data_IF_006739962436
#
_entry.id   IF_006739962436
#
_cell.length_a   1.000
_cell.length_b   1.000
_cell.length_c   1.000
_cell.angle_alpha   90.00
_cell.angle_beta   90.00
_cell.angle_gamma   90.00
#
_symmetry.space_group_name_H-M   'P 1'
#
loop_
_entity.id
_entity.type
_entity.pdbx_description
1 polymer ?
#
# COMPACT_ATOMS: atom_id res chain seq x y z
N UNK A 1 -9.23 7.22 -21.41
CA UNK A 1 -9.00 5.64 -20.55
C UNK A 1 -7.53 5.93 -20.47
N UNK A 2 -7.29 4.73 -19.48
CA UNK A 2 -5.47 4.42 -19.40
C UNK A 2 -5.56 2.81 -18.93
N UNK A 3 -5.00 1.86 -19.58
CA UNK A 3 -4.58 0.29 -18.31
C UNK A 3 -3.98 0.59 -17.62
N UNK A 4 -4.73 -0.14 -16.43
CA UNK A 4 -4.01 -0.52 -15.12
C UNK A 4 -4.16 -2.06 -15.06
N UNK A 5 -2.48 -2.39 -14.95
CA UNK A 5 -2.69 -3.66 -14.63
C UNK A 5 -1.64 -3.79 -13.41
N UNK A 6 -1.79 -5.49 -13.01
CA UNK A 6 -1.45 -5.82 -12.06
C UNK A 6 0.80 -5.95 -12.19
N UNK A 7 1.36 -5.55 -11.64
CA UNK A 7 2.69 -5.79 -11.92
C UNK A 7 3.20 -6.89 -10.57
N UNK A 8 3.25 -8.58 -11.74
CA UNK A 8 4.14 -9.44 -11.22
C UNK A 8 5.69 -9.39 -10.15
N UNK A 9 5.81 -9.26 -9.57
CA UNK A 9 7.30 -8.79 -8.90
C UNK A 9 7.12 -10.04 -7.85
N UNK A 10 7.87 -11.52 -7.96
CA UNK A 10 7.47 -12.91 -7.32
C UNK A 10 8.33 -12.33 -5.87
N UNK A 11 9.13 -11.44 -5.78
CA UNK A 11 10.19 -11.22 -4.71
C UNK A 11 9.45 -10.46 -3.97
N UNK A 12 8.82 -9.07 -4.14
CA UNK A 12 8.60 -8.01 -4.06
C UNK A 12 6.68 -8.44 -3.23
N UNK A 13 5.68 -9.39 -3.94
CA UNK A 13 4.79 -10.11 -3.75
C UNK A 13 4.80 -10.77 -2.47
N UNK A 14 5.58 -11.15 -2.24
CA UNK A 14 6.19 -12.44 -1.22
C UNK A 14 6.39 -11.49 0.25
N UNK A 15 7.54 -10.49 -0.01
CA UNK A 15 8.37 -9.58 0.57
C UNK A 15 7.30 -8.15 0.91
N UNK A 16 6.33 -7.51 0.62
CA UNK A 16 6.05 -6.19 0.28
C UNK A 16 5.33 -6.04 1.20
N UNK A 17 5.00 -4.88 1.24
CA UNK A 17 3.49 -4.63 2.16
C UNK A 17 2.70 -3.96 1.20
N UNK A 18 1.31 -4.10 2.10
CA UNK A 18 0.44 -3.27 0.99
C UNK A 18 0.05 -1.96 0.95
N UNK A 19 -0.63 -1.64 -0.13
CA UNK A 19 -0.10 -0.10 -0.43
C UNK A 19 -1.04 0.90 0.51
N UNK A 20 -2.17 -0.12 1.32
CA UNK A 20 -2.67 0.71 2.05
C UNK A 20 -2.51 0.58 4.29
N UNK A 21 -1.33 -0.62 3.75
CA UNK A 21 -0.89 -0.95 5.15
C UNK A 21 -0.17 0.54 6.31
N UNK A 22 -0.11 0.55 7.10
CA UNK A 22 0.25 1.33 8.05
C UNK A 22 2.39 1.84 7.78
N UNK A 23 2.58 0.55 7.19
CA UNK A 23 3.90 0.46 7.06
C UNK A 23 4.02 1.74 5.72
N UNK A 24 3.54 1.37 4.51
CA UNK A 24 3.12 2.09 3.26
C UNK A 24 3.17 3.42 3.71
N UNK A 25 2.09 4.10 4.47
CA UNK A 25 2.04 5.61 5.48
C UNK A 25 2.70 5.55 5.78
N UNK A 26 3.60 5.13 7.11
CA UNK A 26 4.59 5.98 7.99
C UNK A 26 5.84 6.04 6.70
N UNK A 27 6.28 5.51 6.14
CA UNK A 27 7.28 5.19 5.80
C UNK A 27 7.66 5.71 4.01
N UNK A 28 6.60 5.38 3.54
CA UNK A 28 6.88 5.48 2.08
C UNK A 28 5.95 7.04 1.93
N UNK A 29 5.29 7.21 2.11
CA UNK A 29 4.94 8.75 2.12
C UNK A 29 6.16 9.97 1.81
N UNK A 30 6.76 9.82 2.83
CA UNK A 30 8.27 10.79 2.04
C UNK A 30 8.62 11.07 1.06
N UNK A 31 8.71 9.06 0.48
CA UNK A 31 8.91 8.47 -0.48
C UNK A 31 8.79 9.31 -1.67
N UNK A 32 7.59 9.14 -2.02
CA UNK A 32 6.56 9.26 -2.98
C UNK A 32 5.52 10.15 -2.68
N UNK A 33 5.36 11.09 -1.47
CA UNK A 33 4.34 11.96 -1.10
C UNK A 33 3.20 11.62 -1.23
N UNK A 34 2.16 12.58 -0.69
CA UNK A 34 0.76 12.17 0.08
C UNK A 34 0.10 11.78 -1.19
N UNK A 35 -0.56 12.56 -1.93
CA UNK A 35 -0.78 12.35 -3.18
C UNK A 35 -0.25 11.12 -4.02
N UNK A 36 0.87 10.26 -4.29
CA UNK A 36 1.11 9.63 -4.83
C UNK A 36 0.57 8.12 -3.84
N UNK A 37 0.81 7.84 -2.82
CA UNK A 37 0.52 7.65 -1.41
C UNK A 37 -0.88 6.65 -1.51
N UNK A 38 -1.91 8.02 -1.61
CA UNK A 38 -2.97 7.92 -1.74
C UNK A 38 -3.69 7.61 -2.96
N UNK A 39 -2.95 7.54 -4.07
CA UNK A 39 -2.79 7.13 -5.40
C UNK A 39 -2.95 5.95 -5.49
N UNK A 40 -1.94 5.35 -5.17
CA UNK A 40 -1.72 3.81 -4.87
C UNK A 40 -2.71 2.86 -4.03
N UNK A 41 -2.78 3.62 -3.39
CA UNK A 41 -4.34 2.87 -2.11
C UNK A 41 -5.27 2.76 -3.16
N UNK A 42 -5.94 3.84 -4.17
CA UNK A 42 -6.97 3.68 -5.00
C UNK A 42 -6.75 2.52 -5.91
N UNK A 43 -5.16 2.62 -6.45
CA UNK A 43 -5.26 1.63 -7.42
C UNK A 43 -4.95 0.33 -7.82
N UNK A 44 -4.56 -0.15 -5.65
CA UNK A 44 -4.46 -1.57 -5.08
C UNK A 44 -6.20 -1.90 -5.01
N UNK A 45 -7.02 -0.77 -4.50
CA UNK A 45 -8.49 -1.09 -4.16
C UNK A 45 -8.79 -1.98 -5.86
N UNK A 46 -8.64 -1.26 -6.24
CA UNK A 46 -8.98 -1.03 -7.88
C UNK A 46 -9.08 -3.14 -8.69
N UNK A 47 -7.79 -3.33 -8.13
CA UNK A 47 -7.38 -4.93 -8.28
C UNK A 47 -8.06 -5.47 -7.44
N UNK A 48 -8.65 -5.50 -6.03
CA UNK A 48 -9.52 -6.27 -5.29
C UNK A 48 -10.65 -6.74 -6.03
N UNK A 49 -11.33 -5.35 -7.22
CA UNK A 49 -12.55 -5.88 -7.74
C UNK A 49 -12.04 -6.58 -8.92
N UNK A 50 -11.45 -5.83 -9.51
CA UNK A 50 -10.64 -6.27 -11.00
C UNK A 50 -9.30 -6.56 -11.07
N UNK A 51 -8.60 -8.52 -10.60
CA UNK A 51 -7.15 -9.22 -10.50
C UNK A 51 -6.37 -8.91 -11.51
N UNK A 52 -7.38 -8.77 -12.58
CA UNK A 52 -6.02 -8.83 -13.99
C UNK A 52 -5.82 -7.88 -14.44
N UNK A 53 -6.52 -6.47 -13.69
CA UNK A 53 -6.50 -4.82 -13.89
C UNK A 53 -7.86 -4.44 -15.15
N UNK A 54 -7.66 -3.31 -14.70
CA UNK A 54 -9.12 -2.54 -15.25
C UNK A 54 -8.82 -0.90 -16.62
N UNK A 55 -9.61 -0.54 -16.65
CA UNK A 55 -9.03 0.50 -17.45
C UNK A 55 -9.23 1.77 -16.45
N UNK A 56 -8.97 2.35 -16.07
CA UNK A 56 -8.79 3.85 -15.38
C UNK A 56 -9.46 5.26 -16.15
N UNK A 57 -10.08 6.06 -15.83
CA UNK A 57 -10.71 6.93 -16.54
C UNK A 57 -9.70 8.08 -15.34
N UNK A 58 -8.79 8.53 -16.35
CA UNK A 58 -7.52 9.80 -15.37
C UNK A 58 -8.35 10.73 -14.95
N UNK A 59 -9.50 11.19 -16.20
CA UNK A 59 -9.61 12.39 -15.56
C UNK A 59 -10.52 12.35 -14.50
N UNK A 60 -11.64 11.54 -14.55
CA UNK A 60 -12.73 11.42 -13.12
C UNK A 60 -11.91 11.27 -11.76
N UNK A 61 -10.73 10.38 -11.90
CA UNK A 61 -9.75 9.84 -10.90
C UNK A 61 -8.90 11.01 -10.09
N UNK A 62 -8.53 11.75 -11.20
CA UNK A 62 -7.83 13.00 -10.31
C UNK A 62 -9.05 13.74 -10.14
N UNK A 63 -10.16 13.95 -10.54
CA UNK A 63 -11.29 14.92 -9.54
C UNK A 63 -11.70 14.06 -8.59
N UNK A 64 -11.65 12.97 -8.49
CA UNK A 64 -12.16 12.01 -6.89
C UNK A 64 -11.34 12.32 -5.80
N UNK A 65 -9.53 12.64 -6.57
CA UNK A 65 -8.83 12.92 -5.49
C UNK A 65 -8.69 14.38 -5.37
N UNK A 66 -9.29 15.29 -5.38
CA UNK A 66 -8.89 16.44 -5.31
C UNK A 66 -7.88 17.05 -6.03
N UNK A 67 -7.80 16.68 -7.27
CA UNK A 67 -6.75 17.16 -8.30
C UNK A 67 -7.11 17.83 -9.36
N UNK A 68 -6.79 19.30 -9.36
CA UNK A 68 -6.65 19.89 -10.76
C UNK A 68 -6.12 19.37 -12.05
N UNK A 69 -7.33 19.05 -12.65
CA UNK A 69 -7.50 18.22 -14.34
C UNK A 69 -6.20 19.50 -15.26
N UNK A 70 -5.10 19.77 -14.81
CA UNK A 70 -4.74 20.21 -16.18
C UNK A 70 -4.52 19.67 -17.25
N UNK A 71 -4.32 20.04 -18.18
CA UNK A 71 -3.67 19.46 -19.33
C UNK A 71 -2.21 18.84 -19.41
N UNK A 72 -1.80 17.64 -19.52
CA UNK A 72 -0.56 17.22 -19.71
C UNK A 72 0.61 16.88 -18.25
N UNK A 73 1.66 17.13 -18.82
CA UNK A 73 2.87 16.41 -17.92
C UNK A 73 3.14 17.07 -16.32
N UNK A 74 1.91 18.17 -16.33
CA UNK A 74 2.45 19.24 -15.43
C UNK A 74 1.35 19.09 -14.12
N UNK A 75 0.65 18.29 -14.13
CA UNK A 75 -0.61 18.41 -13.43
C UNK A 75 -0.05 17.23 -11.95
N UNK A 76 -0.71 18.23 -10.93
CA UNK A 76 -0.89 17.02 -9.51
C UNK A 76 -0.93 14.94 -9.65
N UNK A 77 -1.88 15.09 -10.83
CA UNK A 77 -2.33 13.65 -10.84
C UNK A 77 -0.85 12.94 -11.70
N UNK A 78 -0.74 13.50 -12.94
CA UNK A 78 0.61 13.23 -14.01
C UNK A 78 1.84 12.85 -12.89
N UNK A 79 1.89 14.15 -12.12
CA UNK A 79 3.30 14.47 -11.04
C UNK A 79 3.29 13.22 -10.18
N UNK A 80 2.15 12.40 -9.56
CA UNK A 80 1.96 11.80 -8.69
C UNK A 80 2.03 10.25 -9.26
N UNK A 81 1.88 10.05 -10.30
CA UNK A 81 2.14 9.02 -11.02
C UNK A 81 3.28 8.38 -11.42
N UNK A 82 4.21 9.91 -11.94
CA UNK A 82 5.67 9.94 -12.49
C UNK A 82 6.65 9.61 -11.22
N UNK A 83 5.85 9.90 -9.62
CA UNK A 83 6.76 9.49 -8.25
C UNK A 83 6.90 7.96 -8.63
N UNK A 84 5.53 7.78 -8.88
CA UNK A 84 5.15 6.09 -8.61
C UNK A 84 6.35 5.02 -9.37
N UNK A 85 6.29 6.58 -10.91
CA UNK A 85 7.39 5.15 -11.66
C UNK A 85 8.88 5.77 -11.44
N UNK A 86 9.20 6.52 -10.75
CA UNK A 86 10.47 7.19 -10.53
C UNK A 86 10.90 6.17 -9.46
N UNK A 87 10.26 5.61 -8.47
CA UNK A 87 10.38 5.18 -7.15
C UNK A 87 10.26 4.07 -7.48
N UNK A 88 9.61 2.92 -8.66
CA UNK A 88 9.46 1.55 -8.81
C UNK A 88 7.81 1.22 -8.40
N UNK A 89 7.25 2.08 -7.65
CA UNK A 89 5.80 1.73 -7.43
C UNK A 89 4.98 1.37 -8.06
N UNK A 90 5.25 1.95 -9.85
CA UNK A 90 4.40 1.43 -11.06
C UNK A 90 5.77 1.65 -12.18
N UNK A 91 5.17 1.20 -13.12
CA UNK A 91 6.34 0.90 -14.82
C UNK A 91 5.04 2.02 -15.81
N UNK A 92 5.39 2.53 -16.05
CA UNK A 92 5.14 3.08 -17.52
C UNK A 92 4.76 1.82 -18.93
N UNK A 93 3.59 1.81 -19.24
CA UNK A 93 3.15 0.89 -20.52
C UNK A 93 3.25 1.88 -21.47
N UNK A 94 2.77 1.15 -22.88
CA UNK A 94 2.19 2.27 -24.41
C UNK A 94 0.86 2.45 -24.14
N UNK A 95 0.11 1.82 -22.77
CA UNK A 95 -1.69 2.47 -22.77
C UNK A 95 -1.54 2.44 -21.61
N UNK A 96 -0.92 2.46 -20.70
CA UNK A 96 -1.05 2.81 -19.28
C UNK A 96 0.21 2.29 -18.52
N UNK A 97 -0.36 2.17 -17.43
CA UNK A 97 0.83 1.43 -16.01
C UNK A 97 0.60 0.44 -15.39
N UNK A 98 1.56 -0.45 -15.33
CA UNK A 98 1.97 -1.72 -14.59
C UNK A 98 1.72 -1.41 -13.21
N UNK A 99 1.15 -1.88 -11.75
CA UNK A 99 1.11 -1.29 -10.67
C UNK A 99 1.76 -2.46 -9.31
N UNK A 100 2.73 -1.84 -8.89
CA UNK A 100 2.67 -3.38 -7.64
C UNK A 100 1.77 -3.14 -7.04
N UNK A 101 1.05 -4.73 -6.65
CA UNK A 101 0.35 -5.06 -5.62
C UNK A 101 0.51 -4.76 -3.93
N UNK A 102 1.90 -4.94 -3.89
CA UNK A 102 2.77 -4.59 -2.66
C UNK A 102 4.10 -4.07 -3.02
N UNK A 103 4.41 -2.96 -1.45
CA UNK A 103 5.27 -1.88 -1.92
C UNK A 103 6.38 -2.92 -1.32
N UNK A 104 7.84 -2.53 -2.06
CA UNK A 104 8.40 -3.25 -1.18
C UNK A 104 9.41 -2.82 0.17
N UNK A 105 9.74 -2.86 1.13
CA UNK A 105 10.20 -2.43 2.08
C UNK A 105 11.33 -1.65 2.17
N UNK A 106 11.22 -0.01 2.35
CA UNK A 106 11.86 1.08 2.78
C UNK A 106 13.34 1.00 1.82
N UNK A 107 14.28 1.19 0.74
CA UNK A 107 15.72 1.22 0.86
C UNK A 107 16.10 2.25 1.95
N UNK A 108 17.45 1.78 2.39
CA UNK A 108 18.45 2.02 3.19
C UNK A 108 18.75 3.75 2.95
N UNK A 109 18.75 3.55 1.74
CA UNK A 109 19.06 5.26 1.56
C UNK A 109 18.13 5.96 1.24
N UNK A 110 16.32 5.87 1.72
CA UNK A 110 15.66 6.53 1.50
C UNK A 110 15.19 6.58 3.63
N UNK A 111 15.29 5.37 4.10
CA UNK A 111 15.01 5.54 5.42
C UNK A 111 15.96 6.38 6.62
N UNK A 112 17.41 6.21 5.51
CA UNK A 112 18.52 7.51 6.95
C UNK A 112 17.66 8.52 6.36
N UNK A 113 17.04 9.17 5.29
CA UNK A 113 16.36 10.66 5.33
C UNK A 113 14.98 10.51 6.42
N UNK A 114 14.14 9.93 6.81
CA UNK A 114 13.68 9.75 7.58
C UNK A 114 13.62 10.91 9.00
N UNK A 115 12.88 11.24 10.06
CA UNK A 115 13.23 11.77 10.87
C UNK A 115 13.65 10.77 12.17
N UNK A 116 14.54 10.64 12.93
CA UNK A 116 15.28 9.92 13.99
C UNK A 116 14.28 8.64 14.68
N UNK A 117 13.19 9.56 15.26
CA UNK A 117 12.52 8.89 15.73
C UNK A 117 11.50 7.54 14.74
N UNK A 118 11.32 8.39 13.03
CA UNK A 118 11.16 7.22 12.64
C UNK A 118 11.74 5.76 12.18
N UNK A 119 13.04 6.44 12.17
CA UNK A 119 14.19 5.26 11.81
C UNK A 119 14.11 4.63 12.90
N UNK A 120 13.99 4.55 13.98
CA UNK A 120 13.75 3.91 15.35
C UNK A 120 12.83 3.11 15.32
N UNK A 121 11.52 3.67 14.93
CA UNK A 121 10.48 2.93 14.66
C UNK A 121 10.68 1.92 13.96
N UNK A 122 11.36 1.69 12.58
CA UNK A 122 11.96 1.39 11.84
C UNK A 122 12.10 -0.01 12.34
N UNK A 123 12.97 0.17 13.05
CA UNK A 123 14.45 -0.70 13.40
C UNK A 123 13.43 -2.09 14.32
N UNK A 124 12.81 -1.54 15.27
CA UNK A 124 11.72 -1.94 16.08
C UNK A 124 10.67 -2.85 15.15
N UNK A 125 10.01 -2.34 14.18
CA UNK A 125 9.26 -2.74 13.29
C UNK A 125 10.62 -4.05 12.47
N UNK A 126 11.39 -4.29 12.57
CA UNK A 126 12.05 -4.98 11.77
C UNK A 126 12.42 -6.39 12.71
N UNK A 127 13.12 -5.82 13.89
CA UNK A 127 13.28 -6.69 15.07
C UNK A 127 11.59 -7.55 15.08
N UNK A 128 10.75 -7.07 14.83
CA UNK A 128 9.20 -7.58 15.75
C UNK A 128 8.80 -8.78 14.18
N UNK A 129 9.55 -8.66 13.07
CA UNK A 129 8.98 -8.91 11.96
C UNK A 129 9.63 -10.07 11.76
N UNK A 130 10.58 -10.36 12.34
CA UNK A 130 11.64 -11.58 12.38
C UNK A 130 10.90 -13.09 12.55
N UNK A 131 10.06 -12.70 13.71
CA UNK A 131 9.16 -13.88 14.70
C UNK A 131 7.93 -14.36 14.91
N UNK A 132 6.64 -14.04 14.24
CA UNK A 132 5.60 -13.94 14.32
C UNK A 132 4.91 -15.54 15.31
N UNK A 133 4.56 -15.37 16.23
CA UNK A 133 4.11 -16.51 17.08
C UNK A 133 2.74 -16.56 16.96
N UNK A 134 2.41 -18.59 16.45
CA UNK A 134 0.88 -18.41 16.19
C UNK A 134 0.10 -18.22 17.09
N UNK A 135 0.94 -17.67 18.69
CA UNK A 135 -0.57 -17.35 19.22
C UNK A 135 -1.02 -15.78 19.11
N UNK A 136 -0.07 -15.28 18.23
CA UNK A 136 -0.64 -13.40 18.20
C UNK A 136 -0.73 -13.95 16.71
N UNK A 137 -0.47 -14.81 15.69
CA UNK A 137 -1.08 -14.78 14.54
C UNK A 137 -2.89 -15.36 14.56
N UNK A 138 -2.76 -16.23 15.44
CA UNK A 138 -4.42 -16.47 15.97
C UNK A 138 -5.21 -15.82 16.18
N UNK A 139 -4.75 -14.88 17.19
CA UNK A 139 -5.58 -13.70 17.78
C UNK A 139 -5.52 -12.60 17.18
N UNK A 140 -4.85 -12.49 15.57
CA UNK A 140 -4.81 -11.29 14.95
C UNK A 140 -5.89 -11.50 14.31
N UNK A 141 -6.23 -12.76 13.27
CA UNK A 141 -7.31 -13.77 12.58
C UNK A 141 -8.34 -13.58 12.92
N UNK A 142 -8.62 -13.74 14.88
CA UNK A 142 -9.77 -14.10 15.07
C UNK A 142 -10.62 -12.37 15.29
N UNK A 143 -9.60 -11.21 15.56
CA UNK A 143 -9.89 -10.17 15.81
C UNK A 143 -10.39 -9.76 14.29
N UNK A 144 -9.15 -10.07 13.14
CA UNK A 144 -9.87 -9.49 11.41
C UNK A 144 -11.01 -9.85 11.15
N UNK A 145 -11.20 -11.19 11.78
CA UNK A 145 -12.72 -11.99 11.45
C UNK A 145 -13.96 -11.73 11.89
N UNK A 146 -13.72 -10.95 12.93
CA UNK A 146 -15.08 -10.57 13.96
C UNK A 146 -14.96 -8.72 13.18
N UNK A 147 -14.06 -7.94 12.80
CA UNK A 147 -14.29 -6.82 12.41
C UNK A 147 -14.66 -6.63 10.85
N UNK A 148 -14.27 -7.62 10.11
CA UNK A 148 -15.11 -7.85 8.90
C UNK A 148 -16.20 -8.64 8.70
N UNK A 149 -16.58 -9.40 9.72
CA UNK A 149 -17.98 -10.31 9.89
C UNK A 149 -18.43 -9.12 10.55
N UNK A 150 -18.18 -8.09 11.10
CA UNK A 150 -19.19 -6.78 11.53
C UNK A 150 -19.47 -5.48 10.66
N UNK A 151 -18.63 -5.88 9.01
CA UNK A 151 -18.81 -5.25 8.17
C UNK A 151 -17.79 -4.58 8.14
N UNK A 152 -16.73 -4.01 9.16
CA UNK A 152 -15.66 -3.10 8.79
C UNK A 152 -15.15 -3.07 7.46
N UNK A 153 -14.46 -1.65 6.86
CA UNK A 153 -13.30 -1.42 5.76
C UNK A 153 -12.09 -2.60 5.72
N UNK A 154 -12.26 -3.99 5.08
CA UNK A 154 -10.67 -3.98 4.76
C UNK A 154 -9.79 -3.03 5.10
N UNK A 155 -9.72 -2.17 4.41
CA UNK A 155 -8.65 -0.90 4.40
C UNK A 155 -8.45 -0.72 6.01
N UNK A 156 -9.01 -0.75 7.16
CA UNK A 156 -9.20 -0.08 8.04
C UNK A 156 -8.99 -1.14 9.19
N UNK A 157 -8.28 -2.05 8.98
CA UNK A 157 -8.59 -3.36 9.88
C UNK A 157 -7.27 -3.59 10.34
N UNK A 158 -6.18 -3.13 9.60
CA UNK A 158 -4.79 -3.15 10.16
C UNK A 158 -5.02 -2.46 11.01
N UNK A 159 -4.92 -1.21 10.86
CA UNK A 159 -4.69 -0.07 11.75
C UNK A 159 -5.71 -0.38 12.95
N UNK A 160 -6.84 -1.23 13.29
CA UNK A 160 -7.54 -1.28 13.96
C UNK A 160 -7.01 -2.33 15.46
N UNK A 161 -6.79 -3.43 14.09
CA UNK A 161 -5.64 -4.24 14.99
C UNK A 161 -4.23 -3.44 15.83
N UNK A 162 -3.71 -2.61 14.79
CA UNK A 162 -2.37 -2.12 15.67
C UNK A 162 -3.07 -1.54 17.01
N UNK A 163 -4.22 -0.66 16.67
CA UNK A 163 -4.65 0.20 17.58
C UNK A 163 -5.03 -0.72 19.01
N UNK A 164 -5.58 -1.96 19.09
CA UNK A 164 -5.65 -2.73 19.83
C UNK A 164 -4.19 -3.48 20.36
N UNK A 165 -3.15 -3.37 19.94
CA UNK A 165 -2.13 -3.68 20.42
C UNK A 165 -1.68 -5.14 19.80
N UNK A 166 -2.28 -5.14 18.61
CA UNK A 166 -1.80 -6.88 17.35
C UNK A 166 -0.58 -6.28 16.74
N UNK A 167 0.68 -7.33 17.42
CA UNK A 167 2.08 -6.81 16.73
C UNK A 167 1.55 -6.68 15.20
N UNK A 168 2.69 -5.68 14.51
CA UNK A 168 2.34 -5.08 13.35
C UNK A 168 2.39 -6.23 12.60
N UNK A 169 3.27 -7.30 12.63
CA UNK A 169 3.00 -8.55 11.25
C UNK A 169 1.81 -9.32 11.90
N UNK A 170 2.07 -9.42 13.02
CA UNK A 170 0.55 -10.54 13.06
C UNK A 170 -0.74 -9.69 12.75
N UNK A 171 -0.48 -8.25 12.58
CA UNK A 171 -1.77 -7.93 11.94
C UNK A 171 -1.90 -7.65 10.46
N UNK A 172 -0.51 -7.62 9.55
CA UNK A 172 0.04 -7.45 8.64
C UNK A 172 -0.49 -8.87 7.89
N UNK A 173 -0.34 -10.32 8.45
CA UNK A 173 -0.44 -11.44 8.09
C UNK A 173 -2.16 -12.10 8.18
N UNK A 174 -2.41 -11.26 9.23
CA UNK A 174 -4.18 -11.52 9.15
C UNK A 174 -4.85 -11.13 8.46
N UNK A 175 -4.56 -9.79 7.67
CA UNK A 175 -5.50 -9.06 6.60
C UNK A 175 -4.93 -9.61 5.76
N UNK A 176 -3.26 -10.08 5.15
CA UNK A 176 -3.26 -11.22 3.72
C UNK A 176 -4.45 -11.98 4.26
N UNK A 177 -4.06 -12.85 4.89
CA UNK A 177 -4.81 -14.14 5.12
C UNK A 177 -6.24 -13.76 4.60
N UNK A 178 -7.52 -12.88 5.15
CA UNK A 178 -8.33 -12.30 5.54
C UNK A 178 -8.69 -12.06 3.81
N UNK A 179 -7.98 -11.26 2.97
CA UNK A 179 -8.18 -11.18 1.61
C UNK A 179 -8.58 -12.52 0.64
N UNK A 180 -8.12 -13.52 1.42
CA UNK A 180 -8.12 -15.14 0.19
C UNK A 180 -8.93 -15.52 1.03
N UNK A 181 -10.28 -15.16 1.57
CA UNK A 181 -10.82 -15.73 2.13
C UNK A 181 -12.93 -15.68 1.10
#
# INVERSE_FOLDING_TARGET
MARISPWVDPVVDRFGHDPRSSYVEQYWISVIGPTATWLVRRLASGFDAHPDGYDLDVEHTARSLGLSVSKGAASPFARALQRCVMFGVAAARSDGWAVRRRIPPISQRHLVRLPADLQERHREWARTTTTITLDALARAQALAAVMLDAGDDPATVEGQLLAVGVPPTAAEEACLLAAHR
#
